data_IF_501542999076
#
_entry.id   IF_501542999076
#
_cell.length_a   1.000
_cell.length_b   1.000
_cell.length_c   1.000
_cell.angle_alpha   90.00
_cell.angle_beta   90.00
_cell.angle_gamma   90.00
#
_symmetry.space_group_name_H-M   'P 1'
#
loop_
_entity.id
_entity.type
_entity.pdbx_description
1 polymer ?
#
# COMPACT_ATOMS: atom_id res chain seq x y z
N UNK A 1 6.37 -35.40 4.24
CA UNK A 1 6.18 -33.80 3.58
C UNK A 1 5.19 -33.47 3.01
N UNK A 2 4.20 -35.03 2.63
CA UNK A 2 2.79 -33.72 2.07
C UNK A 2 1.71 -33.59 3.10
N UNK A 3 1.49 -34.63 4.33
CA UNK A 3 0.42 -34.01 4.92
C UNK A 3 0.77 -32.72 6.04
N UNK A 4 1.89 -32.45 5.86
CA UNK A 4 2.13 -30.99 6.75
C UNK A 4 1.81 -29.96 6.06
N UNK A 5 2.14 -29.27 4.85
CA UNK A 5 1.47 -28.55 4.42
C UNK A 5 0.03 -28.50 3.51
N UNK A 6 -0.69 -29.39 4.06
CA UNK A 6 -2.33 -29.36 4.03
C UNK A 6 -2.64 -28.95 5.29
N UNK A 7 -2.06 -29.31 6.33
CA UNK A 7 -2.87 -28.90 7.76
C UNK A 7 -2.57 -27.39 8.29
N UNK A 8 -1.45 -26.74 7.48
CA UNK A 8 -0.93 -25.40 7.94
C UNK A 8 -1.88 -24.37 6.81
N UNK A 9 -2.66 -24.89 5.67
CA UNK A 9 -3.15 -24.25 5.08
C UNK A 9 -4.97 -24.52 5.48
N UNK A 10 -5.03 -25.19 6.56
CA UNK A 10 -6.26 -25.41 7.00
C UNK A 10 -6.74 -24.53 7.87
N UNK A 11 -6.02 -23.42 8.01
CA UNK A 11 -6.41 -22.51 9.38
C UNK A 11 -6.25 -20.99 8.97
N UNK A 12 -5.92 -20.83 7.93
CA UNK A 12 -5.84 -19.08 7.55
C UNK A 12 -7.53 -18.77 6.98
N UNK A 13 -8.30 -18.17 8.40
CA UNK A 13 -9.29 -17.43 8.52
C UNK A 13 -9.32 -16.38 7.64
N UNK A 14 -9.33 -16.26 6.01
CA UNK A 14 -9.14 -15.29 5.42
C UNK A 14 -10.66 -14.44 5.43
N UNK A 15 -10.44 -13.43 5.66
CA UNK A 15 -11.71 -12.50 5.76
C UNK A 15 -11.92 -11.42 4.67
N UNK A 16 -13.62 -10.96 4.08
CA UNK A 16 -13.25 -9.73 3.41
C UNK A 16 -13.73 -8.44 4.07
N UNK A 17 -12.68 -7.70 3.55
CA UNK A 17 -13.40 -5.95 3.15
C UNK A 17 -13.83 -5.65 2.16
N UNK A 18 -15.20 -4.62 2.27
CA UNK A 18 -15.35 -4.28 0.87
C UNK A 18 -15.37 -2.67 1.37
N UNK A 19 -14.82 -1.86 0.48
CA UNK A 19 -14.64 -0.65 0.68
C UNK A 19 -15.17 0.20 -0.89
N UNK A 20 -15.99 1.20 -0.67
CA UNK A 20 -16.53 2.60 -1.68
C UNK A 20 -16.02 3.85 -1.55
N UNK A 21 -15.13 4.10 -2.31
CA UNK A 21 -13.70 5.18 -2.39
C UNK A 21 -13.87 6.30 -3.73
N UNK A 22 -15.39 6.02 -4.56
CA UNK A 22 -15.24 6.98 -5.77
C UNK A 22 -14.71 5.52 -6.95
N UNK A 23 -13.80 5.88 -8.05
CA UNK A 23 -13.52 5.29 -9.23
C UNK A 23 -12.73 3.97 -8.34
N UNK A 24 -13.03 2.88 -8.32
CA UNK A 24 -12.52 1.90 -7.73
C UNK A 24 -11.12 1.22 -9.12
N UNK A 25 -10.97 1.60 -9.78
CA UNK A 25 -9.17 1.44 -10.76
C UNK A 25 -8.76 2.07 -9.77
N UNK A 26 -8.80 3.54 -9.18
CA UNK A 26 -7.84 3.75 -8.04
C UNK A 26 -8.31 3.56 -6.70
N UNK A 27 -8.78 2.69 -6.31
CA UNK A 27 -8.86 2.17 -5.51
C UNK A 27 -8.92 0.34 -5.01
N UNK A 28 -8.11 0.31 -5.66
CA UNK A 28 -7.30 -1.48 -6.47
C UNK A 28 -5.56 -1.35 -5.62
N UNK A 29 -4.92 -0.20 -6.46
CA UNK A 29 -3.68 -0.66 -6.79
C UNK A 29 -3.16 0.17 -4.84
N UNK A 30 -4.10 0.71 -3.94
CA UNK A 30 -3.45 0.64 -2.67
C UNK A 30 -3.53 -0.62 -1.75
N UNK A 31 -4.10 -1.33 -2.32
CA UNK A 31 -4.37 -2.72 -1.71
C UNK A 31 -4.01 -4.07 -2.14
N UNK A 32 -3.73 -4.06 -3.67
CA UNK A 32 -3.53 -4.83 -4.42
C UNK A 32 -1.87 -5.00 -4.40
N UNK A 33 -1.52 -6.32 -4.39
CA UNK A 33 -0.16 -6.86 -3.89
C UNK A 33 0.35 -5.95 -2.73
N UNK A 34 -0.13 -6.57 -1.14
CA UNK A 34 0.13 -6.39 -0.39
C UNK A 34 0.30 -7.82 0.27
N UNK A 35 1.33 -7.80 1.39
CA UNK A 35 1.52 -9.43 2.02
C UNK A 35 0.29 -9.64 2.75
N UNK A 36 -0.18 -10.55 2.90
CA UNK A 36 -1.69 -10.59 3.60
C UNK A 36 -3.12 -10.21 2.69
N UNK A 37 -2.75 -9.55 1.83
CA UNK A 37 -3.70 -9.15 0.57
C UNK A 37 -3.88 -10.40 -0.45
N UNK A 38 -4.69 -11.25 -0.70
CA UNK A 38 -4.90 -12.33 -1.47
C UNK A 38 -5.71 -12.40 -2.95
N UNK A 39 -6.78 -11.24 -2.33
CA UNK A 39 -7.29 -10.76 -3.70
C UNK A 39 -8.38 -9.35 -3.95
N UNK A 40 -8.07 -8.66 -4.24
CA UNK A 40 -8.82 -7.43 -4.70
C UNK A 40 -9.71 -7.50 -6.22
N UNK A 41 -11.28 -7.02 -5.53
CA UNK A 41 -12.00 -7.25 -6.96
C UNK A 41 -13.02 -6.28 -7.37
N UNK A 42 -12.91 -5.31 -8.12
CA UNK A 42 -13.15 -4.29 -8.66
C UNK A 42 -15.00 -4.72 -9.00
N UNK A 43 -16.19 -4.23 -8.23
CA UNK A 43 -17.25 -4.02 -8.72
C UNK A 43 -18.26 -3.40 -8.11
N UNK A 44 -19.64 -4.16 -7.80
CA UNK A 44 -20.96 -3.03 -7.31
C UNK A 44 -21.14 -3.38 -6.40
N UNK A 45 -21.75 -2.56 -5.43
CA UNK A 45 -22.42 -2.76 -4.10
C UNK A 45 -23.56 -1.72 -3.37
N UNK A 46 -24.51 -2.14 -2.49
CA UNK A 46 -25.41 -0.73 -1.82
C UNK A 46 -26.38 -0.88 -2.60
N UNK A 47 -26.47 -1.05 -3.83
CA UNK A 47 -27.15 -1.15 -4.70
C UNK A 47 -28.58 -1.68 -4.79
N UNK A 48 -30.02 -1.78 -5.64
CA UNK A 48 -30.57 -2.26 -5.19
C UNK A 48 -31.20 -3.05 -6.73
N UNK A 49 -30.02 -2.86 -7.76
CA UNK A 49 -30.60 -3.34 -8.95
C UNK A 49 -29.46 -5.18 -8.84
N UNK A 50 -30.19 -6.31 -9.39
CA UNK A 50 -29.58 -7.37 -9.39
C UNK A 50 -28.76 -7.10 -10.59
N UNK A 51 -27.47 -7.77 -10.38
CA UNK A 51 -26.49 -7.46 -11.52
C UNK A 51 -26.01 -6.84 -12.60
N UNK A 52 -25.91 -5.84 -12.11
CA UNK A 52 -26.40 -4.14 -12.67
C UNK A 52 -24.53 -4.42 -13.97
N UNK A 53 -24.85 -3.52 -15.18
CA UNK A 53 -24.04 -3.30 -15.49
C UNK A 53 -23.29 -1.99 -15.61
N UNK A 54 -21.84 -1.82 -15.66
CA UNK A 54 -21.33 -0.65 -15.72
C UNK A 54 -21.74 0.85 -16.24
N UNK A 55 -22.69 0.36 -17.45
CA UNK A 55 -23.36 1.48 -17.84
C UNK A 55 -24.74 1.74 -16.98
N UNK A 56 -25.03 0.81 -16.52
CA UNK A 56 -26.51 1.16 -15.38
C UNK A 56 -25.95 1.89 -14.14
N UNK A 57 -24.57 1.72 -13.88
CA UNK A 57 -24.16 2.29 -12.35
C UNK A 57 -23.93 3.28 -13.01
N UNK A 58 -23.03 4.19 -14.26
CA UNK A 58 -22.90 5.12 -14.35
C UNK A 58 -24.16 6.01 -14.30
N UNK A 59 -25.47 5.50 -15.08
CA UNK A 59 -26.76 6.35 -14.96
C UNK A 59 -27.51 7.10 -13.52
N UNK A 60 -26.63 6.66 -12.25
CA UNK A 60 -27.64 6.65 -11.05
C UNK A 60 -28.29 6.28 -10.73
N UNK A 61 -28.85 5.26 -11.56
CA UNK A 61 -30.35 5.13 -10.82
C UNK A 61 -30.67 3.79 -10.47
N UNK A 62 -29.37 2.76 -10.51
CA UNK A 62 -29.43 1.52 -9.60
C UNK A 62 -28.62 1.78 -8.00
N UNK A 63 -28.20 3.03 -7.61
CA UNK A 63 -28.31 2.61 -5.91
C UNK A 63 -27.34 2.36 -5.51
N UNK A 64 -26.05 1.66 -6.80
CA UNK A 64 -24.73 1.19 -6.06
C UNK A 64 -23.42 1.92 -6.40
N UNK A 65 -22.98 1.27 -5.51
CA UNK A 65 -21.61 2.55 -5.18
C UNK A 65 -20.70 1.52 -6.02
N UNK A 66 -19.47 2.10 -6.88
CA UNK A 66 -18.15 1.50 -7.22
C UNK A 66 -16.97 0.92 -6.15
N UNK A 67 -17.13 0.02 -6.18
CA UNK A 67 -16.34 -0.63 -5.05
C UNK A 67 -15.27 -1.57 -5.49
N UNK A 68 -14.75 -1.57 -4.22
CA UNK A 68 -13.50 -2.94 -4.42
C UNK A 68 -14.07 -3.89 -2.83
N UNK A 69 -13.57 -5.14 -3.06
CA UNK A 69 -13.87 -6.14 -2.32
C UNK A 69 -12.40 -7.05 -1.99
N UNK A 70 -11.72 -6.95 -1.26
CA UNK A 70 -10.34 -7.14 -0.52
C UNK A 70 -10.45 -8.65 0.28
N UNK A 71 -10.28 -9.92 -0.32
CA UNK A 71 -10.20 -11.09 0.59
C UNK A 71 -8.49 -10.54 1.29
N UNK A 72 -8.37 -11.13 2.71
CA UNK A 72 -7.18 -10.58 3.01
C UNK A 72 -6.73 -11.69 4.36
N UNK A 73 -5.63 -11.85 4.79
CA UNK A 73 -5.29 -12.78 5.99
C UNK A 73 -5.13 -11.40 6.68
N UNK A 74 -6.05 -11.26 8.12
CA UNK A 74 -6.16 -10.64 9.46
C UNK A 74 -4.89 -10.72 10.06
N UNK A 75 -4.44 -12.02 9.84
CA UNK A 75 -2.87 -12.01 11.04
C UNK A 75 -1.68 -11.62 10.37
N UNK A 76 -1.84 -11.59 8.89
CA UNK A 76 -1.04 -10.89 8.34
C UNK A 76 -0.99 -9.42 7.94
N UNK A 77 -2.18 -8.80 7.54
CA UNK A 77 -2.80 -7.58 7.21
C UNK A 77 -4.19 -7.27 7.93
N UNK A 78 -3.82 -6.52 8.67
CA UNK A 78 -5.22 -6.41 9.98
C UNK A 78 -6.20 -5.27 9.37
N UNK A 79 -7.19 -5.10 9.80
CA UNK A 79 -8.61 -4.59 9.05
C UNK A 79 -7.95 -3.59 9.16
N UNK A 80 -7.69 -2.76 11.04
CA UNK A 80 -7.11 -1.59 10.86
C UNK A 80 -6.43 -1.17 9.90
N UNK A 81 -5.42 -1.47 9.12
CA UNK A 81 -4.45 -1.30 8.74
C UNK A 81 -4.92 -0.94 7.07
N UNK A 82 -6.05 -1.26 6.85
CA UNK A 82 -7.36 -1.32 5.59
C UNK A 82 -7.57 -0.40 6.12
N UNK A 83 -8.14 -0.20 7.17
CA UNK A 83 -8.89 1.10 7.29
C UNK A 83 -8.24 2.19 7.13
N UNK A 84 -6.98 2.47 7.93
CA UNK A 84 -5.45 3.62 7.82
C UNK A 84 -5.39 3.61 5.96
N UNK A 85 -5.66 3.12 5.39
CA UNK A 85 -5.14 3.03 3.63
C UNK A 85 -6.38 3.64 3.30
N UNK A 86 -7.55 2.94 3.37
CA UNK A 86 -9.02 3.51 3.04
C UNK A 86 -8.94 4.89 2.81
N UNK A 87 -9.06 5.27 4.44
CA UNK A 87 -8.59 7.07 4.65
C UNK A 87 -7.84 7.60 4.21
N UNK A 88 -7.00 7.48 3.59
CA UNK A 88 -6.12 8.41 2.59
C UNK A 88 -6.70 8.24 1.57
N UNK A 89 -6.86 7.12 0.64
CA UNK A 89 -7.37 7.61 -0.14
C UNK A 89 -8.30 8.37 -0.93
N UNK A 90 -9.33 9.04 0.28
CA UNK A 90 -10.30 9.46 -0.11
C UNK A 90 -10.93 10.75 0.16
N UNK A 91 -11.44 11.86 -0.28
CA UNK A 91 -12.25 12.96 0.56
C UNK A 91 -13.29 12.17 1.25
N UNK A 92 -12.76 12.23 2.30
CA UNK A 92 -14.07 11.61 3.42
C UNK A 92 -15.29 12.35 4.02
N UNK A 93 -14.89 14.02 3.39
CA UNK A 93 -15.92 15.05 3.83
C UNK A 93 -16.78 15.17 2.56
N UNK A 94 -16.67 14.58 1.19
CA UNK A 94 -17.59 14.71 -0.12
C UNK A 94 -18.62 13.69 -0.02
N UNK A 95 -19.96 14.49 0.36
CA UNK A 95 -21.18 13.63 0.24
C UNK A 95 -21.58 13.51 -1.34
N UNK A 96 -20.82 13.77 -2.37
CA UNK A 96 -21.80 13.97 -3.39
C UNK A 96 -20.80 13.62 -4.93
N UNK A 97 -19.59 12.57 -4.53
CA UNK A 97 -18.67 11.70 -5.36
C UNK A 97 -17.39 11.69 -4.41
N UNK A 98 -16.15 11.86 -5.32
CA UNK A 98 -14.66 11.56 -5.18
C UNK A 98 -14.02 12.41 -5.92
N UNK A 99 -13.41 13.98 -5.58
CA UNK A 99 -12.61 14.92 -6.12
C UNK A 99 -13.53 14.87 -7.72
N UNK A 100 -13.21 14.84 -8.60
CA UNK A 100 -13.74 15.13 -10.11
C UNK A 100 -14.67 14.36 -10.59
N UNK A 101 -14.83 13.48 -9.97
CA UNK A 101 -16.05 11.64 -10.14
C UNK A 101 -17.03 12.29 -9.18
N UNK A 102 -18.03 12.98 -10.01
CA UNK A 102 -19.33 12.98 -9.35
C UNK A 102 -20.38 12.14 -9.95
N UNK A 103 -21.61 11.69 -8.89
CA UNK A 103 -22.68 11.26 -8.76
C UNK A 103 -22.51 9.92 -7.70
N UNK A 104 -23.90 9.59 -7.47
CA UNK A 104 -23.98 8.60 -6.54
C UNK A 104 -23.20 7.20 -6.30
N UNK A 105 -22.92 6.50 -7.12
CA UNK A 105 -22.04 5.64 -7.70
C UNK A 105 -20.60 5.72 -6.93
N UNK A 106 -20.06 7.00 -6.77
CA UNK A 106 -18.30 7.52 -6.42
C UNK A 106 -18.95 7.86 -4.90
N UNK A 107 -19.60 7.71 -4.04
CA UNK A 107 -19.55 7.87 -2.96
C UNK A 107 -19.12 7.05 -1.91
N UNK A 108 -18.76 7.79 -0.92
CA UNK A 108 -17.88 6.76 -0.34
C UNK A 108 -18.27 5.89 0.84
N UNK A 109 -18.05 4.79 1.08
CA UNK A 109 -18.82 3.95 2.12
C UNK A 109 -18.00 2.55 2.46
N UNK A 110 -17.83 2.30 3.81
CA UNK A 110 -17.03 0.62 4.80
C UNK A 110 -18.35 0.11 4.56
N UNK A 111 -18.76 -1.39 3.95
CA UNK A 111 -19.19 -2.42 3.65
C UNK A 111 -18.66 -3.16 4.74
N UNK A 112 -19.50 -3.37 5.89
CA UNK A 112 -18.15 -4.58 6.52
C UNK A 112 -19.25 -5.73 6.56
N UNK A 113 -18.62 -6.69 7.52
CA UNK A 113 -19.22 -8.08 6.73
C UNK A 113 -18.86 -8.81 8.30
N UNK A 114 -18.93 -8.29 9.19
CA UNK A 114 -18.59 -8.86 10.81
C UNK A 114 -19.18 -7.25 11.79
N UNK A 115 -19.88 -7.91 13.15
CA UNK A 115 -19.67 -6.72 14.01
C UNK A 115 -18.65 -6.27 14.60
N UNK A 116 -16.89 -6.91 14.50
CA UNK A 116 -15.77 -6.70 14.60
C UNK A 116 -15.49 -5.25 13.88
N UNK A 117 -15.49 -5.36 12.23
CA UNK A 117 -15.19 -4.93 11.23
C UNK A 117 -16.35 -3.47 11.29
N UNK A 118 -17.24 -3.25 11.95
CA UNK A 118 -18.13 -2.52 12.02
C UNK A 118 -17.45 -1.64 13.28
N UNK A 119 -17.01 -2.01 14.04
CA UNK A 119 -16.56 -1.48 15.36
C UNK A 119 -15.20 -0.69 15.45
N UNK A 120 -14.13 -1.64 14.96
CA UNK A 120 -13.41 -0.61 14.02
C UNK A 120 -13.51 0.23 12.82
N UNK A 121 -14.20 0.12 12.33
CA UNK A 121 -14.69 1.18 11.41
C UNK A 121 -15.07 2.12 12.19
N UNK A 122 -15.94 2.11 12.79
CA UNK A 122 -16.66 3.72 13.81
C UNK A 122 -15.51 4.13 14.19
N UNK A 123 -14.87 3.35 14.78
CA UNK A 123 -13.68 3.99 15.90
C UNK A 123 -12.35 4.38 15.21
N UNK A 124 -11.92 4.50 13.59
CA UNK A 124 -11.52 4.55 12.96
C UNK A 124 -12.03 6.00 12.16
N UNK A 125 -13.27 5.83 11.95
CA UNK A 125 -14.01 7.36 11.54
C UNK A 125 -13.92 8.19 12.84
N UNK A 126 -14.14 8.00 13.97
CA UNK A 126 -14.23 8.95 14.59
C UNK A 126 -12.73 9.53 15.41
N UNK A 127 -11.79 8.61 15.10
CA UNK A 127 -10.43 9.33 14.98
C UNK A 127 -9.48 10.10 14.13
N UNK A 128 -10.64 9.55 13.15
CA UNK A 128 -10.23 10.72 11.97
C UNK A 128 -10.83 12.12 12.10
N UNK A 129 -11.99 11.97 12.31
CA UNK A 129 -12.65 13.10 12.60
C UNK A 129 -12.17 14.18 14.10
N UNK A 130 -11.65 13.43 15.25
CA UNK A 130 -11.05 13.60 16.42
C UNK A 130 -9.62 14.65 15.67
N UNK A 131 -9.11 14.32 14.80
CA UNK A 131 -7.58 13.99 14.33
C UNK A 131 -7.43 15.35 13.94
N UNK A 132 -8.36 16.38 13.71
CA UNK A 132 -8.35 17.91 12.76
C UNK A 132 -7.86 18.21 11.29
N UNK A 133 -7.55 16.75 10.77
CA UNK A 133 -7.26 16.67 9.51
C UNK A 133 -8.19 17.51 8.81
N UNK A 134 -9.41 17.98 8.74
CA UNK A 134 -10.56 17.50 7.86
C UNK A 134 -11.47 18.71 8.74
N UNK A 135 -11.61 19.92 8.83
CA UNK A 135 -12.80 20.73 8.96
C UNK A 135 -14.16 20.70 8.81
N UNK A 136 -14.39 19.93 7.82
CA UNK A 136 -15.39 19.62 7.48
C UNK A 136 -16.07 18.16 8.32
N UNK A 137 -17.57 17.91 8.54
CA UNK A 137 -17.83 16.67 9.27
C UNK A 137 -17.03 15.46 8.01
N UNK A 138 -16.98 14.21 8.71
CA UNK A 138 -16.65 12.66 8.11
C UNK A 138 -18.02 12.31 7.62
N UNK A 139 -17.94 11.94 6.04
CA UNK A 139 -19.65 11.63 5.83
C UNK A 139 -19.33 10.27 5.13
N UNK A 140 -18.59 9.84 4.92
CA UNK A 140 -18.68 8.14 4.89
C UNK A 140 -19.41 7.65 5.43
N UNK A 141 -19.84 6.64 5.05
CA UNK A 141 -20.91 5.76 5.37
C UNK A 141 -20.31 4.68 6.16
N UNK A 142 -20.78 4.01 7.03
CA UNK A 142 -20.43 2.66 7.59
C UNK A 142 -21.92 1.57 7.16
N UNK A 143 -21.91 0.93 6.34
CA UNK A 143 -23.35 -0.28 6.30
C UNK A 143 -23.11 -1.28 5.98
N UNK A 144 -24.12 -2.04 6.46
CA UNK A 144 -23.27 -3.62 6.16
C UNK A 144 -23.21 -3.84 4.89
N UNK A 145 -22.16 -5.19 4.68
CA UNK A 145 -22.29 -5.46 3.53
C UNK A 145 -23.52 -6.48 3.16
N UNK A 146 -24.23 -6.07 1.70
CA UNK A 146 -24.77 -6.68 0.76
C UNK A 146 -24.13 -7.61 -0.03
N UNK A 147 -24.55 -7.64 -1.12
CA UNK A 147 -24.60 -8.71 -2.58
C UNK A 147 -23.60 -7.52 -3.32
N UNK A 148 -22.66 -8.54 -3.15
CA UNK A 148 -21.19 -8.07 -4.22
C UNK A 148 -21.25 -8.41 -5.80
N UNK A 149 -21.17 -7.48 -7.02
CA UNK A 149 -21.49 -7.95 -8.32
C UNK A 149 -20.04 -7.73 -8.91
N UNK A 150 -19.13 -8.24 -9.27
CA UNK A 150 -18.10 -8.24 -9.91
C UNK A 150 -18.33 -7.44 -10.70
N UNK A 151 -17.09 -6.47 -11.40
CA UNK A 151 -17.25 -5.61 -12.77
C UNK A 151 -16.72 -6.51 -13.78
N UNK A 152 -16.89 -6.11 -15.11
CA UNK A 152 -16.83 -6.81 -15.91
C UNK A 152 -15.40 -6.70 -16.28
N UNK A 153 -14.84 -7.79 -17.04
CA UNK A 153 -13.21 -8.45 -16.70
C UNK A 153 -12.05 -7.24 -17.23
N UNK A 154 -13.01 -6.48 -18.36
CA UNK A 154 -11.38 -4.91 -18.14
C UNK A 154 -11.72 -4.24 -17.31
N UNK A 155 -12.27 -4.13 -16.46
CA UNK A 155 -12.24 -3.34 -15.26
C UNK A 155 -11.28 -3.81 -14.64
N UNK A 156 -11.16 -5.49 -14.33
CA UNK A 156 -10.22 -6.08 -13.20
C UNK A 156 -8.69 -5.68 -13.77
N UNK A 157 -7.90 -5.17 -12.41
CA UNK A 157 -6.24 -5.19 -12.74
C UNK A 157 -6.34 -3.95 -13.48
N UNK A 158 -6.72 -2.86 -13.80
CA UNK A 158 -6.92 -1.76 -15.14
C UNK A 158 -5.41 -0.70 -15.38
N UNK A 159 -5.23 -1.06 -13.84
CA UNK A 159 -3.68 -0.26 -14.01
C UNK A 159 -2.15 -1.10 -14.32
N UNK A 160 -3.10 -2.30 -14.54
CA UNK A 160 -1.74 -3.33 -15.27
C UNK A 160 -1.85 -3.25 -16.95
N UNK A 161 -3.39 -2.97 -17.19
CA UNK A 161 -3.63 -3.60 -18.57
C UNK A 161 -3.71 -2.23 -19.24
N UNK A 162 -3.65 -1.36 -18.59
CA UNK A 162 -4.02 0.29 -19.42
C UNK A 162 -3.24 1.16 -18.41
N UNK A 163 -1.76 1.20 -18.33
CA UNK A 163 -0.99 1.66 -17.32
C UNK A 163 -0.62 3.23 -17.37
N UNK A 164 -0.71 3.48 -19.21
CA UNK A 164 -0.24 5.20 -19.24
C UNK A 164 -1.67 5.79 -18.99
N UNK A 165 -3.37 5.09 -19.54
CA UNK A 165 -4.41 5.80 -19.32
C UNK A 165 -4.91 5.92 -17.95
N UNK A 166 -4.57 4.85 -17.22
CA UNK A 166 -4.81 4.97 -15.65
C UNK A 166 -4.17 6.25 -15.23
N UNK A 167 -2.40 6.41 -15.39
CA UNK A 167 -1.76 7.02 -14.60
C UNK A 167 -2.41 8.29 -14.93
N UNK A 168 -2.46 9.04 -16.47
CA UNK A 168 -3.27 10.02 -17.03
C UNK A 168 -4.95 10.46 -16.17
N UNK A 169 -5.90 9.60 -16.34
CA UNK A 169 -6.55 9.34 -15.37
C UNK A 169 -6.61 9.79 -13.87
N UNK A 170 -5.37 9.00 -13.25
CA UNK A 170 -5.37 9.50 -11.77
C UNK A 170 -4.36 11.02 -11.25
N UNK A 171 -4.29 10.88 -12.60
CA UNK A 171 -3.73 12.55 -12.22
C UNK A 171 -4.99 13.60 -12.39
N UNK A 172 -5.66 13.34 -13.36
CA UNK A 172 -6.46 13.56 -13.83
C UNK A 172 -7.83 14.06 -13.14
N UNK A 173 -7.84 12.58 -12.06
CA UNK A 173 -9.24 12.61 -10.80
C UNK A 173 -9.06 13.72 -9.65
N UNK A 174 -8.20 14.52 -9.46
CA UNK A 174 -8.08 15.38 -8.58
C UNK A 174 -7.88 14.88 -6.95
N UNK A 175 -7.40 13.23 -7.34
CA UNK A 175 -6.85 12.28 -6.19
C UNK A 175 -5.74 12.85 -5.50
N UNK A 176 -4.54 12.61 -6.47
CA UNK A 176 -3.55 12.74 -5.86
C UNK A 176 -2.97 14.54 -5.18
N UNK A 177 -3.76 15.16 -5.58
CA UNK A 177 -3.64 16.93 -5.45
C UNK A 177 -3.71 16.43 -3.84
N UNK A 178 -5.60 16.08 -3.77
CA UNK A 178 -5.72 16.32 -2.55
C UNK A 178 -4.90 15.37 -1.12
N UNK A 179 -4.32 14.00 -1.90
CA UNK A 179 -3.49 13.97 -1.04
C UNK A 179 -2.36 14.49 -0.10
N UNK A 180 -1.82 15.06 -1.69
CA UNK A 180 -0.60 16.03 -1.23
C UNK A 180 -0.87 17.12 0.15
N UNK A 181 -1.87 17.39 -0.65
CA UNK A 181 -2.76 18.91 0.62
C UNK A 181 -2.86 18.36 2.27
N UNK A 182 -3.46 17.10 1.92
CA UNK A 182 -4.18 16.77 3.37
C UNK A 182 -3.68 15.57 4.25
N UNK A 183 -2.26 14.74 3.65
CA UNK A 183 -1.47 13.87 4.39
C UNK A 183 0.08 13.90 3.93
N UNK A 184 0.82 15.71 3.60
CA UNK A 184 1.68 15.40 3.67
C UNK A 184 1.70 16.93 3.90
N UNK A 185 1.15 17.30 5.60
CA UNK A 185 1.01 18.55 5.70
C UNK A 185 2.82 19.03 6.92
N UNK A 186 2.73 20.06 7.33
CA UNK A 186 3.87 20.74 7.96
C UNK A 186 3.91 19.76 9.04
N UNK A 187 2.55 19.07 9.56
CA UNK A 187 2.86 18.73 11.24
C UNK A 187 3.02 17.63 10.88
N UNK A 188 2.75 16.66 9.55
CA UNK A 188 2.95 15.28 8.90
C UNK A 188 4.53 15.44 8.80
N UNK A 189 5.06 16.19 8.24
CA UNK A 189 6.82 16.28 8.45
C UNK A 189 7.02 16.70 9.27
N UNK A 190 7.13 17.31 10.55
CA UNK A 190 7.25 17.34 11.67
C UNK A 190 6.81 16.49 12.53
N UNK A 191 5.98 15.31 12.59
CA UNK A 191 5.88 14.14 13.80
C UNK A 191 7.36 13.10 12.97
N UNK A 192 7.25 13.41 11.57
CA UNK A 192 8.58 12.35 11.26
C UNK A 192 9.83 13.01 11.56
N UNK A 193 10.07 14.44 11.20
CA UNK A 193 11.35 14.92 11.79
C UNK A 193 11.98 14.59 13.38
N UNK A 194 10.42 14.61 13.96
CA UNK A 194 11.03 14.23 15.38
C UNK A 194 11.27 12.84 16.03
N UNK A 195 10.69 11.79 14.72
CA UNK A 195 10.94 10.59 14.60
C UNK A 195 12.03 9.37 14.38
N UNK A 196 12.69 10.68 13.45
CA UNK A 196 13.40 10.15 12.38
C UNK A 196 14.73 10.80 12.76
N UNK A 197 16.28 9.74 12.42
CA UNK A 197 17.25 10.85 12.58
C UNK A 197 17.85 11.87 11.41
N UNK A 198 18.32 12.91 11.53
CA UNK A 198 18.55 13.93 10.22
C UNK A 198 19.12 12.85 8.96
N UNK A 199 19.64 11.70 9.03
CA UNK A 199 20.22 11.13 8.09
C UNK A 199 19.19 10.63 7.59
N UNK A 200 17.92 9.57 8.23
CA UNK A 200 16.93 8.87 8.21
C UNK A 200 15.93 10.26 6.94
N UNK A 201 15.64 11.42 7.46
CA UNK A 201 14.98 12.20 7.33
C UNK A 201 15.59 12.60 5.69
N UNK A 202 16.56 12.83 5.97
CA UNK A 202 17.66 13.60 4.75
C UNK A 202 17.04 12.47 3.61
N UNK A 203 17.56 11.49 3.58
CA UNK A 203 16.86 10.16 2.65
C UNK A 203 16.28 9.50 2.30
N UNK A 204 15.18 9.46 3.11
CA UNK A 204 13.80 9.06 3.17
C UNK A 204 12.69 10.28 2.47
N UNK A 205 12.76 11.46 2.79
CA UNK A 205 12.07 12.45 2.40
C UNK A 205 12.39 13.26 1.26
N UNK A 206 14.34 13.83 1.88
CA UNK A 206 14.58 14.69 0.53
C UNK A 206 15.42 13.75 -0.12
N UNK A 207 15.45 13.10 -0.71
CA UNK A 207 16.06 12.27 -1.81
C UNK A 207 17.97 12.08 -1.97
N UNK A 208 17.83 12.31 -0.26
CA UNK A 208 19.62 11.97 0.05
C UNK A 208 20.34 10.96 -0.36
N UNK A 209 21.69 10.74 0.26
CA UNK A 209 22.17 9.61 -0.30
C UNK A 209 22.88 9.71 0.72
N UNK A 210 23.16 8.51 2.33
CA UNK A 210 24.05 8.13 3.08
C UNK A 210 25.54 8.15 2.27
N UNK A 211 26.76 8.41 3.02
CA UNK A 211 28.08 8.32 2.75
C UNK A 211 28.73 6.40 2.44
N UNK A 212 29.02 6.37 1.81
CA UNK A 212 29.28 4.91 1.46
C UNK A 212 30.22 4.50 2.79
N UNK A 213 30.29 3.33 2.78
CA UNK A 213 31.25 2.49 3.90
C UNK A 213 30.70 3.08 5.05
N UNK A 214 29.75 4.02 5.97
CA UNK A 214 29.62 4.99 6.81
C UNK A 214 28.03 5.00 7.23
N UNK A 215 27.62 3.50 7.08
CA UNK A 215 26.20 3.38 7.35
C UNK A 215 25.79 2.18 8.40
N UNK A 216 24.89 1.66 8.77
CA UNK A 216 24.26 0.39 9.38
C UNK A 216 24.54 -0.83 8.85
N UNK A 217 24.31 -0.60 7.24
CA UNK A 217 23.72 -2.44 6.95
C UNK A 217 24.70 -2.53 5.97
N UNK A 218 25.74 -1.84 5.19
CA UNK A 218 26.64 -1.72 3.96
C UNK A 218 27.39 -3.89 4.48
N UNK A 219 28.30 -3.66 5.54
CA UNK A 219 28.70 -4.66 6.04
C UNK A 219 27.89 -6.19 6.98
N UNK A 220 26.40 -5.46 7.21
CA UNK A 220 25.25 -6.28 8.19
C UNK A 220 24.91 -8.07 7.12
N UNK A 221 25.25 -9.00 8.41
CA UNK A 221 25.04 -10.27 7.26
C UNK A 221 23.77 -10.90 8.16
N UNK A 222 23.08 -10.54 9.39
CA UNK A 222 22.54 -11.08 10.16
C UNK A 222 21.14 -11.56 9.47
N UNK A 223 20.58 -12.79 9.83
CA UNK A 223 19.49 -13.50 9.45
C UNK A 223 18.24 -12.83 9.71
N UNK A 224 17.18 -11.78 8.44
CA UNK A 224 16.27 -11.64 8.98
C UNK A 224 15.66 -10.59 7.80
N UNK A 225 14.81 -9.58 7.85
CA UNK A 225 13.85 -8.33 7.15
C UNK A 225 14.44 -7.16 7.35
N UNK A 226 14.36 -6.17 6.20
CA UNK A 226 14.87 -5.01 6.05
C UNK A 226 13.70 -4.53 5.54
N UNK A 227 12.84 -3.28 6.37
CA UNK A 227 11.95 -2.51 6.37
C UNK A 227 12.15 -1.90 6.46
N UNK A 228 11.28 -0.65 5.48
CA UNK A 228 10.74 0.71 5.12
C UNK A 228 10.50 1.36 6.81
N UNK A 229 11.83 2.09 7.13
CA UNK A 229 12.29 2.58 8.22
C UNK A 229 10.55 3.98 8.45
N UNK A 230 10.17 3.96 7.78
CA UNK A 230 8.90 4.98 7.81
C UNK A 230 7.89 4.39 8.06
N UNK A 231 6.82 4.06 7.22
CA UNK A 231 5.39 2.85 7.42
C UNK A 231 5.91 1.50 7.84
N UNK A 232 7.14 0.88 8.02
CA UNK A 232 7.03 -0.21 8.71
C UNK A 232 7.10 -1.72 7.74
N UNK A 233 7.24 -1.15 6.25
CA UNK A 233 6.63 -1.96 4.88
C UNK A 233 7.65 -2.99 5.27
N UNK A 234 7.33 -4.17 4.77
CA UNK A 234 8.63 -4.97 4.08
C UNK A 234 9.11 -5.19 3.12
N UNK A 235 10.59 -4.92 2.82
CA UNK A 235 11.14 -4.25 1.51
C UNK A 235 12.21 -5.39 0.91
N UNK A 236 13.22 -5.71 1.99
CA UNK A 236 14.13 -6.84 1.54
C UNK A 236 14.36 -8.00 2.47
N UNK A 237 14.61 -9.11 1.79
CA UNK A 237 15.43 -10.28 2.74
C UNK A 237 16.67 -10.38 3.04
N UNK A 238 17.53 -10.80 3.83
CA UNK A 238 18.76 -10.51 3.86
C UNK A 238 19.14 -12.01 3.10
N UNK A 239 17.82 -12.74 2.81
CA UNK A 239 18.63 -13.98 1.93
C UNK A 239 19.01 -13.27 0.22
N UNK A 240 18.67 -12.06 0.07
CA UNK A 240 18.54 -11.72 -1.16
C UNK A 240 19.64 -10.44 -0.82
N UNK A 241 20.25 -10.49 -0.13
CA UNK A 241 21.46 -9.07 0.71
C UNK A 241 22.84 -10.14 0.04
N UNK A 242 24.05 -8.87 -0.55
CA UNK A 242 24.80 -9.28 -1.17
C UNK A 242 26.09 -8.59 -1.08
N UNK A 243 27.26 -8.79 -1.21
CA UNK A 243 28.33 -8.03 -0.52
C UNK A 243 28.58 -7.51 -2.35
N UNK A 244 28.69 -6.22 -3.45
CA UNK A 244 29.01 -5.32 -4.36
C UNK A 244 29.60 -4.80 -3.92
N UNK A 245 30.93 -4.37 -2.88
CA UNK A 245 31.93 -3.31 -2.92
C UNK A 245 31.41 -2.07 -2.86
N UNK A 246 29.91 -1.42 -3.48
CA UNK A 246 29.75 -0.35 -3.45
C UNK A 246 29.81 0.93 -2.32
N UNK A 247 29.76 -0.21 -1.21
CA UNK A 247 29.36 0.71 0.30
C UNK A 247 28.14 1.02 1.02
N UNK A 248 26.82 0.44 -0.01
CA UNK A 248 25.58 0.92 0.42
C UNK A 248 24.86 -0.98 0.81
N UNK A 249 23.65 -1.65 1.17
CA UNK A 249 23.84 -2.54 1.42
C UNK A 249 22.66 -2.67 -0.21
N UNK A 250 23.43 -3.96 -0.47
CA UNK A 250 23.00 -4.64 -1.75
C UNK A 250 22.34 -5.73 -2.15
N UNK A 251 21.05 -5.76 -2.96
CA UNK A 251 20.27 -6.83 -2.97
C UNK A 251 19.69 -7.13 -4.32
N UNK A 252 19.61 -8.30 -4.31
CA UNK A 252 19.42 -9.00 -6.33
C UNK A 252 18.05 -8.87 -6.47
N UNK A 253 17.25 -8.71 -5.39
CA UNK A 253 15.42 -7.92 -5.54
C UNK A 253 15.12 -8.03 -4.59
N UNK A 254 13.79 -7.27 -4.34
CA UNK A 254 12.92 -6.91 -3.28
C UNK A 254 12.31 -7.98 -3.07
N UNK A 255 11.70 -8.09 -1.39
CA UNK A 255 11.37 -9.24 -1.07
C UNK A 255 9.94 -9.54 -1.83
N UNK A 256 9.02 -8.20 -2.73
CA UNK A 256 7.87 -8.82 -2.96
C UNK A 256 8.28 -7.34 -4.08
N UNK A 257 7.77 -7.78 -5.45
CA UNK A 257 8.01 -6.93 -6.46
C UNK A 257 7.10 -5.51 -6.33
N UNK A 258 5.94 -5.56 -5.42
CA UNK A 258 5.24 -4.58 -5.22
C UNK A 258 5.53 -3.48 -4.68
N UNK A 259 6.64 -4.48 -2.91
CA UNK A 259 7.05 -3.17 -2.18
C UNK A 259 7.89 -2.18 -2.42
N UNK A 260 8.22 -1.93 -4.21
CA UNK A 260 9.56 -1.12 -4.69
C UNK A 260 8.41 -0.51 -5.72
N UNK A 261 8.94 0.83 -5.97
CA UNK A 261 8.46 1.52 -7.39
C UNK A 261 9.62 2.16 -7.86
N UNK A 262 9.49 1.87 -8.76
CA UNK A 262 10.82 2.32 -9.93
C UNK A 262 10.64 3.36 -11.32
N UNK A 263 11.33 4.83 -10.59
CA UNK A 263 11.09 5.67 -11.28
C UNK A 263 12.41 6.35 -11.90
N UNK A 264 12.23 6.69 -13.16
CA UNK A 264 13.52 7.62 -14.28
C UNK A 264 14.13 8.73 -13.28
N UNK A 265 15.27 8.83 -12.75
CA UNK A 265 15.60 9.76 -12.36
C UNK A 265 16.75 9.60 -13.03
N UNK A 266 16.90 11.55 -13.57
CA UNK A 266 18.00 12.23 -15.02
C UNK A 266 18.61 13.16 -13.88
N UNK A 267 18.48 13.41 -12.13
CA UNK A 267 19.76 14.19 -11.92
C UNK A 267 20.96 13.89 -11.97
N UNK A 268 21.53 14.90 -11.77
CA UNK A 268 23.58 14.57 -11.61
C UNK A 268 23.87 14.20 -13.21
N UNK A 269 23.27 14.27 -14.35
CA UNK A 269 23.26 13.92 -15.67
C UNK A 269 23.23 12.86 -16.24
N UNK A 270 23.15 12.18 -14.82
CA UNK A 270 22.97 10.38 -15.20
C UNK A 270 21.43 9.73 -15.44
N UNK A 271 21.14 8.97 -16.20
CA UNK A 271 20.29 7.83 -16.58
C UNK A 271 20.25 6.86 -15.46
N UNK A 272 18.94 7.17 -14.13
CA UNK A 272 19.40 5.97 -13.23
C UNK A 272 17.54 5.58 -12.79
N UNK A 273 17.63 5.05 -12.09
CA UNK A 273 16.13 4.23 -11.61
C UNK A 273 16.17 4.48 -9.97
N UNK A 274 15.68 5.53 -9.88
CA UNK A 274 15.21 5.57 -8.51
C UNK A 274 14.40 4.56 -8.15
N UNK A 275 14.46 4.22 -6.75
CA UNK A 275 14.05 2.98 -5.93
C UNK A 275 13.40 3.78 -4.65
N UNK A 276 11.59 3.16 -4.46
CA UNK A 276 11.14 3.92 -3.53
C UNK A 276 10.16 3.14 -2.63
N UNK A 277 9.83 3.04 -1.65
CA UNK A 277 9.08 2.00 -0.89
C UNK A 277 7.37 2.60 -1.59
N UNK A 278 6.92 1.54 -1.58
CA UNK A 278 5.47 1.77 -2.20
C UNK A 278 4.34 2.68 -1.62
N UNK A 279 4.52 1.94 -0.10
CA UNK A 279 3.06 2.85 0.83
C UNK A 279 3.74 3.85 1.21
N UNK A 280 4.91 4.07 2.00
CA UNK A 280 5.39 5.52 2.28
C UNK A 280 5.68 6.79 1.22
N UNK A 281 6.07 6.42 0.19
CA UNK A 281 6.93 7.31 -0.94
C UNK A 281 8.68 7.43 -0.37
N UNK A 282 8.92 6.60 0.54
CA UNK A 282 10.45 6.65 0.97
C UNK A 282 11.07 6.78 0.03
N UNK A 283 12.17 7.79 -0.57
CA UNK A 283 13.38 7.48 -1.12
C UNK A 283 14.59 6.10 -0.64
N UNK A 284 14.44 4.91 -1.24
CA UNK A 284 15.35 4.16 -1.31
C UNK A 284 16.85 4.18 -1.64
N UNK A 285 16.69 4.21 -2.75
CA UNK A 285 18.06 4.39 -2.99
C UNK A 285 18.08 4.15 -5.11
N UNK A 286 18.96 3.89 -5.65
CA UNK A 286 18.90 2.97 -7.08
C UNK A 286 18.68 1.57 -7.43
N UNK A 287 18.29 0.97 -8.48
CA UNK A 287 18.74 -0.53 -9.29
C UNK A 287 19.57 -0.10 -10.48
N UNK A 288 20.72 -0.67 -10.37
CA UNK A 288 21.84 -1.27 -11.44
C UNK A 288 21.58 -2.26 -11.79
N UNK A 289 21.67 -2.30 -13.06
CA UNK A 289 22.10 -4.03 -14.45
C UNK A 289 23.45 -4.51 -13.85
N UNK A 290 24.04 -4.37 -13.09
CA UNK A 290 25.66 -5.21 -12.87
C UNK A 290 25.26 -5.85 -11.55
N UNK A 291 24.05 -6.23 -11.22
CA UNK A 291 24.28 -7.40 -9.80
C UNK A 291 24.34 -8.98 -10.42
N UNK A 292 24.56 -9.61 -9.44
CA UNK A 292 24.64 -11.10 -9.83
C UNK A 292 23.58 -11.69 -9.70
N UNK A 293 23.77 -12.99 -10.24
CA UNK A 293 22.48 -13.74 -10.91
C UNK A 293 21.81 -13.87 -12.15
N UNK A 294 20.84 -14.34 -12.46
CA UNK A 294 20.28 -14.78 -13.90
C UNK A 294 19.15 -12.94 -14.23
N UNK A 295 18.50 -12.04 -13.36
CA UNK A 295 17.72 -11.03 -13.09
C UNK A 295 19.29 -9.66 -13.72
N UNK A 296 20.38 -9.99 -13.16
CA UNK A 296 21.68 -8.77 -13.59
C UNK A 296 21.32 -7.92 -12.20
N UNK A 297 19.94 -7.87 -11.64
CA UNK A 297 19.60 -6.46 -10.50
C UNK A 297 20.59 -6.52 -9.81
N UNK A 298 20.58 -5.06 -9.04
CA UNK A 298 21.49 -4.65 -8.14
C UNK A 298 20.94 -3.58 -6.91
N UNK A 299 19.67 -3.43 -6.21
CA UNK A 299 19.15 -2.86 -5.50
C UNK A 299 20.33 -2.12 -4.56
N UNK A 300 20.79 -0.71 -4.93
CA UNK A 300 21.47 -0.12 -3.98
C UNK A 300 20.84 0.63 -2.98
N UNK A 301 20.71 0.48 -1.53
CA UNK A 301 19.43 1.06 -1.29
C UNK A 301 20.37 1.71 0.24
N UNK A 302 19.90 2.62 0.74
CA UNK A 302 20.03 3.80 2.02
C UNK A 302 20.14 2.89 2.99
N UNK A 303 21.09 2.53 3.96
CA UNK A 303 20.98 2.35 5.63
C UNK A 303 19.79 3.12 5.91
N UNK A 304 19.65 4.20 5.84
CA UNK A 304 19.17 5.60 6.71
C UNK A 304 17.46 5.02 6.32
N UNK A 305 17.24 4.27 5.18
CA UNK A 305 15.72 4.31 4.78
C UNK A 305 15.14 3.17 5.62
N UNK A 306 16.18 2.12 5.78
CA UNK A 306 15.91 0.83 6.42
C UNK A 306 15.73 0.53 7.81
N UNK A 307 14.57 -0.43 8.48
CA UNK A 307 15.10 -0.26 9.51
C UNK A 307 15.30 -2.50 9.76
N UNK A 308 15.99 -2.70 10.68
CA UNK A 308 16.10 -4.06 10.60
C UNK A 308 15.24 -5.34 11.88
N UNK A 309 14.91 -6.19 11.06
CA UNK A 309 14.27 -6.90 12.44
C UNK A 309 15.02 -8.57 11.73
N UNK A 310 15.23 -8.81 12.95
CA UNK A 310 16.27 -10.34 13.14
C UNK A 310 15.03 -11.10 13.20
N UNK A 311 15.36 -12.10 12.63
CA UNK A 311 14.69 -13.71 12.70
C UNK A 311 14.31 -14.01 13.59
N UNK A 312 14.35 -13.79 14.75
CA UNK A 312 14.27 -14.03 15.85
C UNK A 312 12.99 -13.14 16.35
N UNK A 313 13.19 -12.16 16.29
CA UNK A 313 12.03 -10.79 16.33
C UNK A 313 10.99 -11.30 15.65
N UNK A 314 10.66 -11.80 14.20
CA UNK A 314 9.98 -11.07 13.67
C UNK A 314 8.64 -11.57 14.15
N UNK A 315 8.02 -12.45 14.84
CA UNK A 315 6.90 -13.04 15.43
C UNK A 315 6.70 -11.84 16.19
N UNK A 316 7.09 -11.76 17.40
CA UNK A 316 7.33 -10.85 18.18
C UNK A 316 6.49 -9.08 17.64
N UNK A 317 7.13 -8.71 16.53
CA UNK A 317 7.26 -7.56 15.72
C UNK A 317 6.28 -7.66 14.64
N UNK A 318 5.00 -8.55 14.89
CA UNK A 318 3.88 -9.02 13.67
C UNK A 318 4.45 -9.12 12.13
N UNK A 319 5.72 -9.73 11.79
CA UNK A 319 6.06 -10.14 10.93
C UNK A 319 6.18 -11.97 10.89
N UNK A 320 5.68 -12.23 11.68
CA UNK A 320 5.44 -13.92 11.83
C UNK A 320 5.58 -14.34 10.51
N UNK A 321 4.61 -13.93 9.53
CA UNK A 321 4.23 -14.47 8.16
C UNK A 321 5.70 -15.04 7.24
N UNK A 322 7.00 -14.06 7.77
CA UNK A 322 7.64 -14.44 7.04
C UNK A 322 9.00 -15.14 7.22
N UNK A 323 8.98 -15.87 8.70
CA UNK A 323 9.98 -16.56 9.09
C UNK A 323 10.10 -17.78 8.55
N UNK A 324 9.00 -18.65 7.70
CA UNK A 324 9.69 -19.46 7.32
C UNK A 324 10.15 -19.52 5.89
N UNK A 325 10.86 -17.58 5.77
CA UNK A 325 12.05 -17.54 4.15
C UNK A 325 13.17 -17.87 4.90
N UNK A 326 13.54 -18.08 6.39
CA UNK A 326 15.00 -18.36 6.98
C UNK A 326 15.23 -19.27 7.82
N UNK A 327 13.93 -20.60 7.13
CA UNK A 327 13.90 -21.84 8.09
C UNK A 327 14.97 -22.86 6.93
#
# INVERSE_FOLDING_TARGET
>A
MQQSDKQEAANRQLQLATFAGGCFWCMVSPFEEMPGIEKVVSGYTGGHTENPTYEEVCSDTTGHYEAVQITFDPDVFPYSRLLELFWQQIDPTDPGGQFHDRGSSYRTAIFYHNEEQKQEAEASKQELGASGRFDRPIVTEILPAGPFYPAEDYHQGYHHTNPLRYKMYRKGSGRDAFLEKHWNRPEDREKLRSRLTPMQYHVTQENGTEPPFQNEFWDHKREGLYVDIVSGEPLFSSKEKFDSGCGWPSFTEPLQSHAVKEKADFSHFMVRTEVRSSGSDSHLGHVFNDGPGPNGLRYCINSAALRFIPKEDLEKEGYGAYRKLFE
#
